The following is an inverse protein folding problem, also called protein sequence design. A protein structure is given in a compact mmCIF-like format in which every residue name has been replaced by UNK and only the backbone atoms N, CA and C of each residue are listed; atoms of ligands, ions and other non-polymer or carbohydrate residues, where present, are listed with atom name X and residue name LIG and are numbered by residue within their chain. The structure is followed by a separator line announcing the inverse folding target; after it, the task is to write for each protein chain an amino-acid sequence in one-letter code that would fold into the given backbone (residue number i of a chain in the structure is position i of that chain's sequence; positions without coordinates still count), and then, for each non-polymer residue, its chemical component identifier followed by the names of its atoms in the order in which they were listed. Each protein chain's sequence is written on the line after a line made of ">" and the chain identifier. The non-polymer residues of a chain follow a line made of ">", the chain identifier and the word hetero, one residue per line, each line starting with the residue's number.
data_IF_489961252393
#
_entry.id   IF_489961252393
#
_cell.length_a   1.000
_cell.length_b   1.000
_cell.length_c   1.000
_cell.angle_alpha   90.00
_cell.angle_beta   90.00
_cell.angle_gamma   90.00
#
_symmetry.space_group_name_H-M   'P 1'
#
loop_
_entity.id
_entity.type
_entity.pdbx_description
1 polymer ?
#
# COMPACT_ATOMS: atom_id res chain seq x y z
N UNK A 1 -20.49 -2.14 -2.37
CA UNK A 1 -19.23 -2.92 -2.32
C UNK A 1 -18.85 -4.03 -2.31
N UNK A 2 -17.81 -4.49 -2.60
CA UNK A 2 -17.57 -5.70 -2.48
C UNK A 2 -17.54 -5.80 -0.70
N UNK A 3 -18.12 -6.86 0.09
CA UNK A 3 -18.10 -6.74 1.44
C UNK A 3 -16.40 -6.68 2.04
N UNK A 4 -16.65 -6.24 3.16
CA UNK A 4 -15.25 -5.85 3.89
C UNK A 4 -13.94 -7.02 3.75
N UNK A 5 -14.86 -8.19 4.02
CA UNK A 5 -13.93 -9.58 4.08
C UNK A 5 -13.67 -9.77 2.57
N UNK A 6 -13.96 -9.78 1.42
CA UNK A 6 -14.00 -9.63 0.42
C UNK A 6 -12.46 -8.90 0.04
N UNK A 7 -12.83 -7.71 0.29
CA UNK A 7 -11.61 -6.56 -0.01
C UNK A 7 -10.19 -6.94 0.69
N UNK A 8 -10.73 -7.40 1.52
CA UNK A 8 -9.32 -7.84 1.95
C UNK A 8 -8.36 -8.70 1.70
N UNK A 9 -9.41 -10.16 1.27
CA UNK A 9 -8.92 -11.23 0.88
C UNK A 9 -7.73 -10.78 -0.85
N UNK A 10 -8.67 -10.26 -1.57
CA UNK A 10 -8.35 -9.72 -2.52
C UNK A 10 -6.66 -8.59 -2.57
N UNK A 11 -7.11 -7.87 -1.73
CA UNK A 11 -5.82 -6.70 -1.36
C UNK A 11 -4.57 -7.92 -0.97
N UNK A 12 -4.77 -8.64 -0.08
CA UNK A 12 -3.49 -9.58 0.15
C UNK A 12 -3.39 -10.29 -1.00
N UNK A 13 -3.73 -11.62 -1.87
CA UNK A 13 -3.96 -11.92 -2.46
C UNK A 13 -2.52 -10.97 -3.83
N UNK A 14 -3.78 -9.54 -4.17
CA UNK A 14 -2.45 -9.16 -5.22
C UNK A 14 -0.91 -8.44 -5.07
N UNK A 15 -0.80 -8.26 -3.55
CA UNK A 15 0.19 -7.68 -3.11
C UNK A 15 0.99 -8.85 -2.56
N UNK A 16 0.76 -10.05 -2.10
CA UNK A 16 1.38 -10.84 -2.34
C UNK A 16 1.97 -11.88 -3.79
N UNK A 17 1.24 -11.44 -4.95
CA UNK A 17 1.80 -11.60 -6.50
C UNK A 17 2.86 -10.99 -6.66
N UNK A 18 2.20 -9.41 -6.25
CA UNK A 18 3.23 -8.03 -6.88
C UNK A 18 4.93 -8.20 -6.14
N UNK A 19 4.79 -8.60 -4.48
CA UNK A 19 6.29 -8.59 -4.21
C UNK A 19 6.35 -9.93 -3.71
N UNK A 20 5.80 -11.20 -4.45
CA UNK A 20 6.34 -12.25 -4.47
C UNK A 20 6.80 -12.97 -2.76
N UNK A 21 5.99 -12.49 -2.32
CA UNK A 21 5.72 -12.89 -0.66
C UNK A 21 4.94 -13.95 -0.65
N UNK A 22 5.32 -14.78 1.05
CA UNK A 22 4.85 -15.93 1.46
C UNK A 22 3.76 -15.36 1.94
N UNK A 23 3.88 -14.17 2.67
CA UNK A 23 2.87 -13.40 3.36
C UNK A 23 2.87 -11.62 3.76
N UNK A 24 1.62 -10.68 3.73
CA UNK A 24 2.01 -9.75 3.88
C UNK A 24 0.84 -9.33 4.81
N UNK A 25 1.50 -8.21 5.32
CA UNK A 25 0.74 -7.80 6.14
C UNK A 25 0.28 -6.25 5.51
N UNK A 26 -0.57 -5.37 5.69
CA UNK A 26 -0.86 -4.01 5.60
C UNK A 26 -1.68 -3.62 6.34
N UNK A 27 -1.54 -1.92 6.68
CA UNK A 27 -2.15 -1.15 7.20
C UNK A 27 -3.15 -0.02 6.08
N UNK A 28 -4.05 -0.26 6.23
CA UNK A 28 -4.32 1.21 5.46
C UNK A 28 -4.32 2.37 6.36
N UNK A 29 -3.37 3.67 5.46
CA UNK A 29 -2.95 4.51 5.76
C UNK A 29 -3.78 6.02 6.26
N UNK A 30 -5.45 5.34 5.42
CA UNK A 30 -6.10 6.39 4.93
C UNK A 30 -7.75 5.28 5.46
N UNK A 31 -8.86 6.10 6.44
CA UNK A 31 -9.83 4.88 6.88
C UNK A 31 -10.59 5.49 5.00
N UNK A 32 -10.67 5.05 4.32
CA UNK A 32 -11.27 4.42 2.88
C UNK A 32 -10.38 5.10 1.35
N UNK A 33 -11.46 4.94 0.23
CA UNK A 33 -10.40 5.42 -0.84
C UNK A 33 -10.59 6.79 -1.06
N UNK A 34 -9.35 7.44 -1.48
CA UNK A 34 -9.06 8.15 -2.45
C UNK A 34 -10.02 8.27 -3.97
N UNK A 35 -10.75 8.91 -3.72
CA UNK A 35 -11.73 8.68 -5.45
C UNK A 35 -12.20 10.53 -5.62
N UNK A 36 -11.63 10.64 -6.87
CA UNK A 36 -11.81 12.10 -7.57
C UNK A 36 -12.26 11.96 -8.81
N UNK A 37 -13.55 12.19 -8.98
CA UNK A 37 -14.55 11.92 -10.60
C UNK A 37 -14.79 10.97 -10.61
N UNK A 38 -14.59 10.31 -11.95
CA UNK A 38 -14.37 8.94 -12.59
C UNK A 38 -13.11 7.99 -12.40
N UNK A 39 -12.34 9.08 -11.84
CA UNK A 39 -11.28 7.39 -11.79
C UNK A 39 -11.65 6.67 -10.94
N UNK A 40 -10.88 5.22 -10.79
CA UNK A 40 -11.06 4.33 -10.29
C UNK A 40 -10.39 4.27 -8.77
N UNK A 41 -10.89 3.88 -7.39
CA UNK A 41 -10.72 4.19 -5.93
C UNK A 41 -9.45 3.82 -5.84
N UNK A 42 -8.62 4.70 -4.92
CA UNK A 42 -7.01 4.58 -4.72
C UNK A 42 -7.62 4.59 -3.40
N UNK A 43 -6.51 3.35 -2.85
CA UNK A 43 -5.98 3.27 -1.45
C UNK A 43 -4.42 3.23 -0.64
N UNK A 44 -4.23 3.64 -0.09
CA UNK A 44 -2.48 4.22 0.64
C UNK A 44 -2.68 3.15 1.90
N UNK A 45 -1.33 2.41 1.39
CA UNK A 45 -1.04 1.07 2.12
C UNK A 45 0.27 0.94 2.84
N UNK A 46 0.37 1.29 4.39
CA UNK A 46 1.81 0.71 4.91
C UNK A 46 1.71 -0.74 4.24
N UNK A 47 3.03 -1.06 3.37
CA UNK A 47 2.90 -3.15 3.55
C UNK A 47 4.40 -3.35 4.05
N UNK A 48 4.02 -5.26 4.69
CA UNK A 48 5.27 -5.74 5.12
C UNK A 48 4.97 -6.76 4.53
N UNK A 49 5.79 -7.17 3.49
CA UNK A 49 5.93 -8.49 2.72
C UNK A 49 6.72 -9.06 3.59
N UNK A 50 6.85 -10.56 3.40
CA UNK A 50 7.58 -11.88 4.16
C UNK A 50 7.90 -12.73 3.55
N UNK A 51 8.91 -13.26 3.52
CA UNK A 51 9.18 -14.69 2.68
C UNK A 51 8.64 -15.89 3.60
N UNK A 52 9.00 -16.92 3.21
CA UNK A 52 8.51 -18.20 4.22
C UNK A 52 9.46 -18.63 5.05
N UNK A 53 10.62 -17.89 5.39
CA UNK A 53 11.45 -17.64 6.67
C UNK A 53 10.32 -17.09 7.62
N UNK A 54 9.98 -15.86 7.33
CA UNK A 54 9.22 -15.03 7.92
C UNK A 54 10.10 -13.43 8.37
N UNK A 55 11.35 -13.34 6.80
CA UNK A 55 12.10 -12.64 6.77
C UNK A 55 11.35 -11.52 5.78
N UNK A 56 11.40 -10.15 6.42
CA UNK A 56 10.80 -9.05 5.47
C UNK A 56 11.52 -8.94 4.53
N UNK A 57 11.40 -8.80 2.83
CA UNK A 57 11.62 -8.71 2.22
C UNK A 57 11.48 -7.43 1.29
N UNK A 58 10.15 -6.67 1.94
CA UNK A 58 10.21 -5.35 1.75
C UNK A 58 8.84 -5.05 2.56
N UNK A 59 9.52 -3.51 2.99
CA UNK A 59 8.06 -2.94 3.46
C UNK A 59 8.82 -1.49 3.18
N UNK A 60 7.31 -0.82 3.32
CA UNK A 60 7.14 0.42 2.96
C UNK A 60 5.70 1.23 2.53
N UNK A 61 5.44 2.09 1.73
CA UNK A 61 4.28 2.64 1.39
C UNK A 61 3.68 2.55 0.20
N UNK A 62 2.94 2.11 -0.07
CA UNK A 62 2.21 1.54 -1.14
C UNK A 62 0.62 2.03 -1.65
N UNK A 63 0.75 2.34 -2.58
CA UNK A 63 -0.62 3.66 -3.45
C UNK A 63 -1.10 2.31 -4.56
N UNK A 64 -2.43 1.55 -4.08
CA UNK A 64 -2.72 0.87 -4.94
C UNK A 64 -4.59 1.03 -6.14
N UNK A 65 -4.71 0.85 -6.60
CA UNK A 65 -6.49 1.36 -7.15
C UNK A 65 -7.27 -0.25 -7.12
N UNK A 66 -8.28 0.19 -6.82
CA UNK A 66 -9.25 -0.92 -7.05
C UNK A 66 -9.47 -1.11 -8.24
N UNK A 67 -9.63 -1.93 -9.03
CA UNK A 67 -9.84 -2.49 -10.77
C UNK A 67 -10.85 -3.03 -10.64
N UNK A 68 -12.33 -2.60 -10.88
CA UNK A 68 -13.37 -3.48 -11.84
C UNK A 68 -14.09 -4.09 -9.81
N UNK A 69 -13.46 -3.75 -8.67
CA UNK A 69 -13.86 -4.26 -7.47
C UNK A 69 -13.58 -5.54 -7.06
N UNK A 70 -12.48 -6.32 -8.48
CA UNK A 70 -12.01 -7.82 -7.98
C UNK A 70 -10.68 -8.06 -8.02
N UNK A 71 -10.12 -6.79 -8.45
CA UNK A 71 -8.13 -6.52 -8.55
C UNK A 71 -7.79 -5.38 -7.78
N UNK A 72 -6.61 -5.31 -7.12
CA UNK A 72 -5.69 -4.36 -6.80
C UNK A 72 -4.80 -3.97 -7.16
N UNK A 73 -4.44 -3.07 -7.99
CA UNK A 73 -3.20 -2.78 -9.31
C UNK A 73 -2.33 -1.78 -8.30
N UNK A 74 -1.18 -2.20 -7.74
CA UNK A 74 -0.28 -1.51 -7.67
C UNK A 74 0.25 -0.44 -8.19
N UNK A 75 0.33 0.70 -8.24
CA UNK A 75 0.77 1.99 -8.88
C UNK A 75 1.75 2.58 -9.00
N UNK A 76 2.15 2.15 -7.12
CA UNK A 76 3.53 2.54 -6.63
C UNK A 76 3.58 2.39 -5.51
N UNK A 77 5.34 1.84 -5.28
CA UNK A 77 5.79 1.36 -3.88
C UNK A 77 6.80 1.68 -3.57
N UNK A 78 7.07 3.04 -2.68
CA UNK A 78 8.38 3.37 -1.68
C UNK A 78 8.66 2.03 -0.53
N UNK A 79 10.10 1.82 -0.40
CA UNK A 79 10.36 1.02 0.30
C UNK A 79 10.51 2.33 1.68
N UNK A 80 10.34 1.62 2.63
CA UNK A 80 11.06 2.05 4.16
C UNK A 80 12.56 2.98 3.87
N UNK A 81 13.38 2.32 3.54
CA UNK A 81 14.60 2.69 3.19
C UNK A 81 14.52 3.80 2.00
N UNK A 82 13.84 4.05 0.98
CA UNK A 82 13.83 5.27 0.24
C UNK A 82 13.08 6.49 0.46
N UNK A 83 12.20 5.88 1.46
CA UNK A 83 11.14 6.79 2.22
C UNK A 83 12.12 7.82 3.23
N UNK A 84 13.17 7.26 4.16
CA UNK A 84 14.03 7.56 5.08
C UNK A 84 14.94 8.06 3.90
N UNK A 85 15.21 7.55 3.02
CA UNK A 85 16.91 8.73 1.95
C UNK A 85 16.03 9.75 1.36
N UNK A 86 15.14 9.66 0.83
CA UNK A 86 13.99 10.43 -0.35
C UNK A 86 12.66 10.93 0.28
N UNK A 87 12.59 11.65 1.56
CA UNK A 87 11.74 11.82 2.00
C UNK A 87 10.52 13.01 0.90
N UNK A 88 10.90 13.80 0.11
CA UNK A 88 10.34 14.43 -0.94
C UNK A 88 9.78 13.50 -1.83
N UNK A 89 10.50 12.28 -2.10
CA UNK A 89 9.74 11.70 -2.99
C UNK A 89 7.63 10.68 -2.50
N UNK A 90 7.86 11.05 -1.49
CA UNK A 90 6.88 10.84 -0.92
C UNK A 90 5.81 11.69 -0.71
N UNK A 91 5.88 12.99 -0.84
CA UNK A 91 5.00 14.26 -1.64
C UNK A 91 4.63 14.10 -2.91
N UNK A 92 5.72 13.83 -3.81
CA UNK A 92 5.14 13.39 -5.16
C UNK A 92 4.60 12.46 -5.12
N UNK A 93 4.48 11.53 -4.84
CA UNK A 93 3.44 10.33 -4.92
C UNK A 93 1.78 10.00 -4.25
N UNK A 94 2.25 10.43 -3.11
CA UNK A 94 0.89 10.28 -1.86
C UNK A 94 0.30 11.81 -1.50
N UNK A 95 -0.81 11.51 -1.19
CA UNK A 95 -1.69 13.19 -0.70
C UNK A 95 -0.61 13.59 0.35
N UNK A 96 -0.91 14.90 0.43
CA UNK A 96 -0.06 15.99 1.11
C UNK A 96 -0.39 15.28 3.47
N UNK A 97 -1.71 15.27 3.24
CA UNK A 97 -2.25 14.25 4.27
C UNK A 97 -1.75 13.34 4.77
N UNK A 98 -1.42 12.42 4.26
CA UNK A 98 -0.72 10.87 4.00
C UNK A 98 0.67 10.98 4.27
N UNK A 99 1.46 11.81 3.94
CA UNK A 99 3.07 12.16 3.86
C UNK A 99 3.82 12.44 5.55
N UNK A 100 2.81 13.26 6.05
CA UNK A 100 3.48 13.08 7.67
C UNK A 100 2.99 11.77 8.46
N UNK A 101 1.67 10.88 8.15
CA UNK A 101 2.06 9.18 8.65
C UNK A 101 2.76 8.19 7.91
N UNK A 102 3.03 8.53 6.77
CA UNK A 102 4.09 7.53 5.69
C UNK A 102 5.90 8.00 6.88
N UNK A 103 5.87 9.29 6.78
CA UNK A 103 7.22 9.78 7.43
C UNK A 103 7.65 9.11 8.98
N UNK A 104 6.72 9.23 9.53
CA UNK A 104 6.54 8.86 10.64
C UNK A 104 6.66 7.09 10.84
N UNK A 105 5.83 6.44 10.12
CA UNK A 105 5.69 4.72 10.09
C UNK A 105 7.37 4.55 9.50
N UNK A 106 8.13 5.35 8.60
CA UNK A 106 9.64 5.00 8.23
C UNK A 106 10.43 5.12 9.36
N UNK A 107 10.49 5.65 10.22
CA UNK A 107 11.19 6.17 11.21
C UNK A 107 11.13 4.92 12.42
N UNK A 108 9.84 4.36 12.47
CA UNK A 108 9.54 3.14 13.46
C UNK A 108 10.47 1.76 13.21
#
# INVERSE_FOLDING_TARGET
>A
MPDQAHFQEFLKRDLRTYFQADSVEYELLRQGPTQVGVSLPKYYLWVRAKDQNGTVTAEGACRVAAVEKELFEVLQFLTKETISKEPDRVRAIFPAPLVPKILERAKD
#
